data_IF_548711479298
#
_entry.id   IF_548711479298
#
_cell.length_a   1.000
_cell.length_b   1.000
_cell.length_c   1.000
_cell.angle_alpha   90.00
_cell.angle_beta   90.00
_cell.angle_gamma   90.00
#
_symmetry.space_group_name_H-M   'P 1'
#
loop_
_entity.id
_entity.type
_entity.pdbx_description
1 polymer ?
#
# COMPACT_ATOMS: atom_id res chain seq x y z
N UNK A 1 -59.79 36.30 27.84
CA UNK A 1 -60.09 36.14 26.51
C UNK A 1 -59.18 34.76 26.16
N UNK A 2 -59.99 33.75 25.97
CA UNK A 2 -59.23 32.91 25.27
C UNK A 2 -57.49 32.33 25.27
N UNK A 3 -57.60 30.90 26.23
CA UNK A 3 -57.57 29.90 26.62
C UNK A 3 -56.93 28.96 25.05
N UNK A 4 -56.07 28.42 25.28
CA UNK A 4 -56.39 27.22 24.03
C UNK A 4 -54.82 26.53 23.96
N UNK A 5 -54.52 25.56 24.40
CA UNK A 5 -54.78 23.86 24.93
C UNK A 5 -53.77 22.89 24.75
N UNK A 6 -53.82 22.18 26.22
CA UNK A 6 -53.32 20.57 25.85
C UNK A 6 -51.88 20.27 25.75
N UNK A 7 -51.12 19.72 26.42
CA UNK A 7 -50.33 18.86 26.27
C UNK A 7 -51.37 17.20 26.53
N UNK A 8 -51.13 15.92 25.92
CA UNK A 8 -51.61 14.94 26.19
C UNK A 8 -50.52 13.85 25.25
N UNK A 9 -49.57 13.23 26.49
CA UNK A 9 -49.32 12.08 26.13
C UNK A 9 -49.95 10.89 25.64
N UNK A 10 -50.04 10.39 24.97
CA UNK A 10 -49.71 8.88 25.05
C UNK A 10 -50.08 8.07 23.40
N UNK A 11 -49.02 6.54 23.44
CA UNK A 11 -49.39 5.70 23.28
C UNK A 11 -49.16 5.31 21.56
N UNK A 12 -47.88 4.90 21.07
CA UNK A 12 -48.24 4.26 20.06
C UNK A 12 -46.32 3.76 19.58
N UNK A 13 -46.49 2.38 20.34
CA UNK A 13 -45.50 1.47 19.96
C UNK A 13 -45.22 0.57 18.82
N UNK A 14 -44.22 1.37 18.13
CA UNK A 14 -44.21 0.15 16.52
C UNK A 14 -42.80 0.09 17.27
N UNK A 15 -42.43 -0.71 17.66
CA UNK A 15 -40.61 -1.87 17.37
C UNK A 15 -40.44 -2.23 16.07
N UNK A 16 -39.47 -1.23 15.15
CA UNK A 16 -39.33 -1.99 13.99
C UNK A 16 -37.69 -2.29 13.88
N UNK A 17 -37.48 -3.58 14.49
CA UNK A 17 -35.51 -3.68 14.53
C UNK A 17 -35.31 -4.09 13.27
N UNK A 18 -34.61 -3.65 12.85
CA UNK A 18 -33.78 -3.79 11.19
C UNK A 18 -32.43 -3.78 11.52
N UNK A 19 -31.62 -4.32 11.95
CA UNK A 19 -30.15 -4.39 11.99
C UNK A 19 -29.58 -4.59 11.06
N UNK A 20 -29.31 -3.58 10.84
CA UNK A 20 -27.43 -3.79 9.82
C UNK A 20 -27.15 -2.33 10.10
N UNK A 21 -26.12 -2.12 11.45
CA UNK A 21 -24.59 -1.41 11.61
C UNK A 21 -23.83 -1.90 10.86
N UNK A 22 -23.36 -0.61 9.85
CA UNK A 22 -22.04 -0.55 8.91
C UNK A 22 -22.35 0.59 8.35
N UNK A 23 -21.69 1.79 8.30
CA UNK A 23 -21.07 2.70 7.69
C UNK A 23 -19.83 2.05 7.14
N UNK A 24 -20.09 2.07 5.97
CA UNK A 24 -18.46 1.97 5.28
C UNK A 24 -18.68 1.83 3.72
N UNK A 25 -18.78 2.86 2.92
CA UNK A 25 -17.94 3.33 1.97
C UNK A 25 -17.71 2.36 0.84
N UNK A 26 -17.92 2.56 -0.47
CA UNK A 26 -17.60 2.25 -1.89
C UNK A 26 -16.58 1.34 -2.18
N UNK A 27 -17.11 -0.12 -2.24
CA UNK A 27 -15.89 -1.35 -2.76
C UNK A 27 -15.88 -0.51 -3.82
N UNK A 28 -15.58 0.55 -4.63
CA UNK A 28 -14.61 0.37 -5.75
C UNK A 28 -13.59 -0.89 -5.85
N UNK A 29 -14.07 -1.43 -7.01
CA UNK A 29 -13.44 -2.75 -6.89
C UNK A 29 -12.10 -2.13 -8.02
N UNK A 30 -11.26 -1.88 -7.42
CA UNK A 30 -10.10 -1.39 -8.10
C UNK A 30 -9.55 -2.28 -9.13
N UNK A 31 -10.34 -2.59 -10.33
CA UNK A 31 -9.63 -3.98 -11.18
C UNK A 31 -8.13 -3.13 -11.49
N UNK A 32 -7.33 -2.81 -10.96
CA UNK A 32 -6.00 -2.31 -11.09
C UNK A 32 -4.98 -3.03 -10.08
N UNK A 33 -3.61 -3.06 -10.62
CA UNK A 33 -2.79 -3.71 -9.58
C UNK A 33 -2.27 -2.43 -8.52
N UNK A 34 -2.10 -3.24 -6.84
CA UNK A 34 -2.40 -2.54 -6.03
C UNK A 34 -0.69 -3.14 -5.36
N UNK A 35 -0.58 -2.06 -4.40
CA UNK A 35 0.68 -2.56 -3.86
C UNK A 35 0.14 -2.35 -2.09
N UNK A 36 0.56 -3.13 -0.95
CA UNK A 36 -0.34 -2.97 -0.05
C UNK A 36 1.23 -2.54 0.91
N UNK A 37 0.92 -1.82 1.95
CA UNK A 37 2.55 -2.01 2.73
C UNK A 37 1.41 -2.39 3.97
N UNK A 38 2.25 -2.82 4.93
CA UNK A 38 1.79 -3.51 6.05
C UNK A 38 2.93 -3.62 7.38
N UNK A 39 2.66 -3.23 8.48
CA UNK A 39 2.94 -3.62 9.96
C UNK A 39 2.61 -3.76 11.00
N UNK A 40 2.84 -4.94 11.33
CA UNK A 40 2.58 -5.61 12.66
C UNK A 40 0.86 -6.41 12.28
N UNK A 41 0.94 -6.65 10.81
CA UNK A 41 -0.57 -7.55 10.54
C UNK A 41 -1.29 -6.61 10.31
N UNK A 42 -0.85 -5.32 10.17
CA UNK A 42 -1.95 -4.07 10.26
C UNK A 42 -1.61 -3.00 9.03
N UNK A 43 -2.33 -2.85 7.95
CA UNK A 43 -2.45 -1.98 6.65
C UNK A 43 -1.59 -0.48 7.31
N UNK A 44 -0.52 -0.21 6.40
CA UNK A 44 0.06 1.43 6.59
C UNK A 44 -0.97 2.07 5.70
N UNK A 45 -1.08 1.42 4.43
CA UNK A 45 -1.02 2.53 2.80
C UNK A 45 -1.55 1.46 1.96
N UNK A 46 -2.22 1.29 1.01
CA UNK A 46 -2.23 0.86 -0.53
C UNK A 46 -2.10 1.98 -1.15
N UNK A 47 -1.06 1.77 -2.59
CA UNK A 47 -0.88 2.23 -3.81
C UNK A 47 -1.31 1.78 -4.62
N UNK A 48 -2.12 2.22 -5.74
CA UNK A 48 -2.28 1.99 -6.96
C UNK A 48 -0.88 2.49 -7.90
N UNK A 49 -0.63 2.34 -8.95
CA UNK A 49 0.48 2.65 -10.34
C UNK A 49 0.73 4.34 -10.48
N UNK A 50 -0.39 4.73 -10.04
CA UNK A 50 -0.88 6.03 -10.66
C UNK A 50 -0.09 6.90 -9.74
N UNK A 51 -0.19 6.60 -8.16
CA UNK A 51 0.20 7.54 -6.76
C UNK A 51 1.69 6.75 -6.96
N UNK A 52 1.80 5.61 -7.32
CA UNK A 52 3.80 5.30 -6.92
C UNK A 52 3.89 6.36 -7.78
N UNK A 53 3.77 6.30 -8.77
CA UNK A 53 4.02 7.52 -10.28
C UNK A 53 4.19 8.92 -9.75
N UNK A 54 3.66 9.71 -9.08
CA UNK A 54 3.63 10.52 -8.20
C UNK A 54 4.42 10.81 -7.52
N UNK A 55 5.00 10.04 -6.32
CA UNK A 55 6.50 9.84 -5.70
C UNK A 55 7.32 10.23 -6.52
N UNK A 56 8.69 10.39 -5.53
CA UNK A 56 9.86 11.20 -6.59
C UNK A 56 10.17 9.75 -7.19
N UNK A 57 10.84 10.10 -8.40
CA UNK A 57 10.99 8.84 -9.26
C UNK A 57 12.58 8.40 -9.02
N UNK A 58 13.08 7.76 -9.25
CA UNK A 58 14.37 7.47 -9.26
C UNK A 58 14.82 6.12 -10.33
N UNK A 59 15.82 6.71 -11.59
CA UNK A 59 16.43 5.64 -12.49
C UNK A 59 17.65 5.54 -12.04
N UNK A 60 17.74 4.02 -12.01
CA UNK A 60 19.03 2.94 -11.67
C UNK A 60 19.40 2.48 -12.88
N UNK A 61 20.81 2.26 -13.23
CA UNK A 61 21.83 1.40 -13.74
C UNK A 61 21.89 -0.15 -13.40
N UNK A 62 20.97 -1.25 -13.72
CA UNK A 62 21.43 -2.59 -13.19
C UNK A 62 22.42 -3.42 -14.41
N UNK A 63 23.38 -3.55 -14.32
CA UNK A 63 24.35 -4.18 -15.80
C UNK A 63 23.82 -5.71 -15.24
N UNK A 64 23.83 -6.13 -14.20
CA UNK A 64 23.88 -7.61 -14.11
C UNK A 64 21.70 -8.04 -14.63
N UNK A 65 21.11 -6.86 -14.77
CA UNK A 65 19.70 -7.62 -15.55
C UNK A 65 20.22 -7.79 -17.09
N UNK A 66 19.55 -8.83 -17.31
CA UNK A 66 19.69 -9.82 -18.77
C UNK A 66 18.28 -8.94 -19.27
N UNK A 67 17.37 -8.18 -18.78
CA UNK A 67 16.89 -7.47 -19.35
C UNK A 67 16.66 -6.19 -19.77
N UNK A 68 15.96 -5.25 -19.04
CA UNK A 68 15.83 -3.77 -19.09
C UNK A 68 17.17 -3.81 -18.32
N UNK A 69 18.61 -2.83 -18.51
CA UNK A 69 19.88 -1.99 -17.49
C UNK A 69 18.76 -1.37 -16.97
N UNK A 70 17.86 -0.65 -17.03
CA UNK A 70 17.31 0.49 -16.93
C UNK A 70 16.31 -0.01 -15.94
N UNK A 71 16.45 0.84 -14.43
CA UNK A 71 15.01 0.14 -13.30
C UNK A 71 14.61 1.72 -13.48
N UNK A 72 13.34 2.15 -13.28
CA UNK A 72 12.88 3.76 -12.72
C UNK A 72 11.60 2.87 -12.28
N UNK A 73 11.65 3.84 -10.82
CA UNK A 73 10.29 4.11 -10.06
C UNK A 73 11.29 4.76 -8.66
N UNK A 74 9.69 5.07 -7.51
CA UNK A 74 10.05 5.40 -6.83
C UNK A 74 11.28 4.49 -5.78
N UNK A 75 12.08 5.50 -4.96
CA UNK A 75 12.88 4.06 -4.04
C UNK A 75 12.30 3.73 -2.86
N UNK A 76 12.44 2.39 -2.14
CA UNK A 76 11.53 1.72 -1.27
C UNK A 76 11.50 2.85 0.16
N UNK A 77 12.44 3.64 -0.16
CA UNK A 77 12.36 4.46 1.47
C UNK A 77 11.24 5.21 0.79
N UNK A 78 10.91 6.15 -0.06
CA UNK A 78 10.11 7.06 -0.68
C UNK A 78 8.22 6.11 -0.14
N UNK A 79 8.67 5.14 -0.79
CA UNK A 79 7.06 4.44 -0.68
C UNK A 79 7.13 4.03 0.80
N UNK A 80 7.96 4.07 1.93
CA UNK A 80 7.73 3.87 2.93
C UNK A 80 7.39 4.94 3.77
N UNK A 81 7.72 5.92 3.75
CA UNK A 81 8.13 7.47 4.08
C UNK A 81 6.22 7.81 3.58
N UNK A 82 5.93 7.71 2.79
CA UNK A 82 4.66 7.72 1.87
C UNK A 82 3.70 7.38 2.47
N UNK A 83 3.76 5.70 3.38
CA UNK A 83 3.03 4.79 3.37
C UNK A 83 2.91 5.12 5.45
N UNK A 84 3.65 6.28 5.51
CA UNK A 84 3.89 6.74 7.14
C UNK A 84 4.65 5.58 8.09
N UNK A 85 5.28 4.60 7.74
CA UNK A 85 6.35 3.66 7.79
C UNK A 85 7.28 4.19 8.99
N UNK A 86 7.50 4.06 10.31
CA UNK A 86 8.39 4.72 11.24
C UNK A 86 9.43 3.04 11.76
N UNK A 87 10.29 3.43 12.44
CA UNK A 87 11.13 2.34 13.18
C UNK A 87 11.76 1.18 12.50
N UNK A 88 11.57 1.50 10.89
CA UNK A 88 12.14 0.69 10.21
C UNK A 88 13.27 -0.41 10.56
N UNK A 89 13.80 -1.23 11.05
CA UNK A 89 14.44 -2.36 11.04
C UNK A 89 14.65 -3.46 9.84
N UNK A 90 14.00 -3.78 9.08
CA UNK A 90 14.13 -4.69 8.29
C UNK A 90 12.54 -4.62 7.38
N UNK A 91 12.24 -5.06 5.77
CA UNK A 91 11.35 -4.85 5.24
C UNK A 91 11.42 -6.29 4.53
N UNK A 92 10.43 -6.99 4.27
CA UNK A 92 10.17 -7.95 3.34
C UNK A 92 8.77 -7.58 2.29
N UNK A 93 9.78 -8.33 0.94
CA UNK A 93 8.99 -7.62 -0.20
C UNK A 93 8.37 -9.28 -1.04
N UNK A 94 6.71 -9.25 -1.23
CA UNK A 94 6.42 -10.28 -1.74
C UNK A 94 5.97 -10.16 -2.59
N UNK A 95 5.75 -11.16 -3.82
CA UNK A 95 5.43 -10.95 -5.08
C UNK A 95 5.62 -12.87 -5.88
N UNK A 96 5.79 -12.42 -7.16
CA UNK A 96 5.64 -13.76 -7.96
C UNK A 96 7.15 -14.38 -7.60
N UNK A 97 8.24 -13.68 -7.04
CA UNK A 97 9.16 -14.73 -6.92
C UNK A 97 9.08 -15.04 -5.27
N UNK A 98 10.32 -15.39 -5.02
CA UNK A 98 10.57 -15.98 -3.30
C UNK A 98 10.82 -14.94 -2.34
N UNK A 99 10.12 -14.22 -1.77
CA UNK A 99 9.50 -13.17 -0.91
C UNK A 99 11.26 -13.04 -0.52
N UNK A 100 12.34 -11.74 -0.34
CA UNK A 100 13.19 -11.22 0.42
C UNK A 100 13.11 -10.19 1.00
N UNK A 101 14.03 -10.33 2.21
CA UNK A 101 13.94 -9.53 3.29
C UNK A 101 15.25 -8.22 3.38
N UNK A 102 14.85 -6.95 3.16
CA UNK A 102 16.21 -6.04 3.30
C UNK A 102 16.25 -5.50 4.30
N UNK A 103 17.26 -5.55 5.16
CA UNK A 103 17.45 -4.55 6.21
C UNK A 103 17.59 -2.99 6.21
N UNK A 104 17.42 -2.27 7.06
CA UNK A 104 17.52 -0.79 7.04
C UNK A 104 18.74 -0.37 6.67
N UNK A 105 19.85 -0.62 6.76
CA UNK A 105 20.95 -0.53 5.91
C UNK A 105 21.07 -0.84 3.87
N UNK A 106 20.61 -1.85 3.93
CA UNK A 106 20.04 -2.36 2.51
C UNK A 106 19.11 -0.98 2.03
N UNK A 107 18.56 -0.70 2.79
CA UNK A 107 17.55 -0.01 1.67
C UNK A 107 17.84 1.27 1.13
N UNK A 108 19.02 1.84 0.43
CA UNK A 108 19.65 2.64 -0.17
C UNK A 108 18.74 3.41 -1.49
N UNK A 109 19.03 4.50 -1.56
CA UNK A 109 18.35 5.40 -2.62
C UNK A 109 18.94 4.10 -4.04
N UNK A 110 19.42 3.41 -3.85
CA UNK A 110 19.51 2.87 -4.85
C UNK A 110 18.81 1.51 -5.33
N UNK A 111 17.74 1.61 -4.33
CA UNK A 111 16.92 0.38 -4.43
C UNK A 111 15.31 0.74 -4.78
N UNK A 112 14.74 0.51 -5.33
CA UNK A 112 13.76 0.92 -5.88
C UNK A 112 12.54 0.04 -6.48
N UNK A 113 11.32 0.26 -6.51
CA UNK A 113 10.14 -0.46 -6.77
C UNK A 113 9.72 -0.04 -8.39
N UNK A 114 10.30 -0.99 -9.23
CA UNK A 114 10.54 -0.56 -10.84
C UNK A 114 9.12 -0.86 -11.27
N UNK A 115 8.54 0.11 -12.04
CA UNK A 115 7.73 -0.50 -12.98
C UNK A 115 7.83 -1.46 -13.95
N UNK A 116 7.32 -1.96 -14.18
CA UNK A 116 7.37 -3.34 -15.10
C UNK A 116 6.65 -3.06 -16.46
N UNK A 117 6.91 -3.50 -17.70
CA UNK A 117 6.05 -3.07 -19.24
C UNK A 117 4.12 -3.90 -18.88
N UNK A 118 4.19 -4.53 -17.49
CA UNK A 118 2.93 -5.59 -17.52
C UNK A 118 2.05 -4.43 -16.19
N UNK A 119 2.11 -3.48 -15.61
CA UNK A 119 1.64 -2.80 -15.42
C UNK A 119 1.74 -3.58 -13.94
N UNK A 120 3.21 -4.16 -13.48
CA UNK A 120 3.16 -4.16 -11.75
C UNK A 120 4.75 -3.58 -10.98
N UNK A 121 4.77 -4.06 -10.31
CA UNK A 121 5.80 -3.82 -9.66
C UNK A 121 7.42 -4.92 -9.68
N UNK A 122 8.28 -4.32 -9.52
CA UNK A 122 9.84 -4.99 -9.23
C UNK A 122 10.81 -4.57 -8.60
N UNK A 123 11.03 -5.26 -7.22
CA UNK A 123 11.97 -4.84 -6.17
C UNK A 123 13.61 -4.53 -7.17
N UNK A 124 14.08 -4.02 -7.11
CA UNK A 124 15.61 -3.78 -7.97
C UNK A 124 16.65 -2.91 -7.35
N UNK A 125 17.91 -2.87 -7.24
CA UNK A 125 18.53 -2.45 -6.64
C UNK A 125 20.15 -2.62 -7.23
N UNK A 126 20.95 -1.34 -7.43
CA UNK A 126 22.36 -2.01 -7.92
C UNK A 126 23.41 -2.86 -7.27
N UNK A 127 23.16 -2.44 -5.68
CA UNK A 127 23.95 -3.46 -4.90
C UNK A 127 23.34 -4.78 -4.45
N UNK A 128 21.91 -5.22 -5.04
CA UNK A 128 21.60 -6.50 -4.44
C UNK A 128 21.51 -7.02 -5.72
N UNK A 129 21.85 -8.34 -5.38
CA UNK A 129 22.19 -9.67 -6.35
C UNK A 129 21.20 -9.94 -6.88
N UNK A 130 21.01 -9.94 -7.76
CA UNK A 130 19.88 -10.48 -9.20
C UNK A 130 18.42 -11.80 -8.39
N UNK A 131 18.87 -12.57 -8.02
CA UNK A 131 18.20 -13.70 -7.32
C UNK A 131 17.43 -13.16 -5.78
N UNK A 132 17.74 -11.32 -6.08
CA UNK A 132 17.33 -11.29 -4.35
C UNK A 132 16.21 -10.04 -4.82
N UNK A 133 16.01 -9.99 -6.26
CA UNK A 133 15.12 -9.01 -6.99
C UNK A 133 13.62 -9.71 -6.54
N UNK A 134 12.63 -9.41 -6.69
CA UNK A 134 11.37 -10.22 -6.44
C UNK A 134 10.66 -8.77 -7.66
N UNK A 135 9.58 -9.83 -8.58
CA UNK A 135 8.86 -9.75 -9.56
C UNK A 135 7.56 -9.64 -8.72
N UNK A 136 6.52 -8.96 -9.50
CA UNK A 136 5.26 -8.55 -8.95
C UNK A 136 5.02 -8.15 -7.81
N UNK A 137 6.14 -7.37 -6.99
CA UNK A 137 5.57 -6.86 -5.88
C UNK A 137 4.68 -6.40 -5.17
N UNK A 138 3.65 -6.63 -4.57
CA UNK A 138 1.87 -6.57 -4.13
C UNK A 138 2.31 -6.17 -2.86
N UNK A 139 3.07 -6.53 -1.95
CA UNK A 139 2.92 -6.33 -0.56
C UNK A 139 4.41 -6.46 -0.36
N UNK A 140 4.58 -5.04 1.03
CA UNK A 140 5.40 -4.76 1.57
C UNK A 140 5.09 -5.21 3.04
N UNK A 141 6.35 -6.00 3.70
CA UNK A 141 5.84 -5.88 5.34
C UNK A 141 7.14 -5.04 5.67
N UNK A 142 6.60 -3.93 6.61
CA UNK A 142 7.89 -3.59 7.52
C UNK A 142 7.81 -4.23 8.86
N UNK A 143 9.02 -4.57 9.46
CA UNK A 143 9.24 -4.73 10.53
C UNK A 143 10.12 -3.98 11.11
N UNK A 144 9.32 -2.82 12.28
CA UNK A 144 10.27 -2.34 13.05
C UNK A 144 11.30 -3.03 14.75
#
# INVERSE_FOLDING_TARGET
>A
MRSSVKRLFATGLAALVVGAGGCTTVTDTATGYHLTVREGGRMLDEFDLARLGELPQTEITTPQSRGNPVQRGPTVRAVLDAAGATDVRSVRFEGSDPAQTLTAAELSDRVVLSFTRRDTLKLAGVDLDRDRWVRDVNTVVVNP
#
